data_IF_938073934561
#
_entry.id   IF_938073934561
#
_cell.length_a   1.000
_cell.length_b   1.000
_cell.length_c   1.000
_cell.angle_alpha   90.00
_cell.angle_beta   90.00
_cell.angle_gamma   90.00
#
_symmetry.space_group_name_H-M   'P 1'
#
loop_
_entity.id
_entity.type
_entity.pdbx_description
1 polymer ?
#
# COMPACT_ATOMS: atom_id res chain seq x y z
N UNK A 1 -9.08 9.84 -8.30
CA UNK A 1 -8.38 9.06 -7.69
C UNK A 1 -7.44 9.33 -6.89
N UNK A 2 -7.82 9.72 -5.52
CA UNK A 2 -6.00 9.62 -4.98
C UNK A 2 -5.77 8.86 -4.29
N UNK A 3 -4.82 8.47 -4.14
CA UNK A 3 -4.35 6.61 -3.68
C UNK A 3 -3.47 7.10 -2.66
N UNK A 4 -2.87 8.06 -2.34
CA UNK A 4 -2.23 8.05 -0.92
C UNK A 4 -2.92 8.02 0.68
N UNK A 5 -4.05 9.30 0.56
CA UNK A 5 -5.13 8.76 1.52
C UNK A 5 -5.16 7.07 2.33
N UNK A 6 -5.27 6.38 1.01
CA UNK A 6 -5.90 5.01 1.02
C UNK A 6 -4.48 4.10 2.00
N UNK A 7 -3.37 4.45 1.57
CA UNK A 7 -2.15 3.89 2.29
C UNK A 7 -1.91 4.33 3.56
N UNK A 8 -1.77 4.96 3.62
CA UNK A 8 -2.41 6.30 5.25
C UNK A 8 -3.54 5.96 6.45
N UNK A 9 -4.32 5.45 5.67
CA UNK A 9 -5.60 4.63 6.53
C UNK A 9 -5.26 3.61 6.68
N UNK A 10 -4.47 2.96 5.79
CA UNK A 10 -4.06 1.25 5.95
C UNK A 10 -3.11 1.16 6.92
N UNK A 11 -2.03 2.10 6.88
CA UNK A 11 -1.20 2.70 7.37
C UNK A 11 -1.24 2.88 9.16
N UNK A 12 -2.19 3.46 9.37
CA UNK A 12 -2.75 3.86 10.87
C UNK A 12 -3.22 2.81 11.50
N UNK A 13 -4.35 1.94 10.53
CA UNK A 13 -4.62 0.76 11.09
C UNK A 13 -3.35 -0.41 11.66
N UNK A 14 -2.36 0.13 11.04
CA UNK A 14 -1.16 -0.98 11.31
C UNK A 14 -0.59 -0.39 12.21
N UNK A 15 -0.25 0.90 13.08
CA UNK A 15 -0.01 0.91 13.99
C UNK A 15 -0.75 1.03 15.41
N UNK A 16 0.10 0.71 16.28
CA UNK A 16 -0.34 0.76 18.04
C UNK A 16 -0.80 1.76 18.58
N UNK A 17 -0.36 3.21 18.33
CA UNK A 17 -0.52 4.85 18.49
C UNK A 17 -2.30 4.60 18.31
N UNK A 18 -2.18 5.42 19.10
CA UNK A 18 -3.61 6.95 18.71
C UNK A 18 -3.94 7.16 17.38
N UNK A 19 -5.21 7.17 17.07
CA UNK A 19 -6.33 6.99 17.56
C UNK A 19 -6.45 5.56 17.19
N UNK A 20 -6.49 4.46 16.58
CA UNK A 20 -6.25 3.19 16.19
C UNK A 20 -5.59 2.09 17.02
N UNK A 21 -5.84 2.05 18.30
CA UNK A 21 -4.77 0.99 19.19
C UNK A 21 -4.73 -0.49 18.52
N UNK A 22 -5.38 -0.83 17.98
CA UNK A 22 -5.48 -2.33 17.84
C UNK A 22 -4.81 -3.43 17.11
N UNK A 23 -3.67 -2.48 16.46
CA UNK A 23 -2.27 -3.21 16.01
C UNK A 23 -1.27 -3.69 17.08
N UNK A 24 -1.12 -4.68 16.92
CA UNK A 24 0.38 -5.29 17.67
C UNK A 24 1.60 -3.85 17.33
N UNK A 25 2.06 -3.68 18.71
CA UNK A 25 3.21 -3.01 18.82
C UNK A 25 4.60 -3.64 17.58
N UNK A 26 5.48 -2.77 17.33
CA UNK A 26 6.55 -3.13 16.53
C UNK A 26 7.41 -4.12 16.96
N UNK A 27 7.68 -3.88 18.50
CA UNK A 27 8.34 -5.00 19.60
C UNK A 27 7.71 -6.43 19.95
N UNK A 28 6.18 -6.58 19.95
CA UNK A 28 5.37 -7.27 20.12
C UNK A 28 5.71 -8.01 18.88
N UNK A 29 5.95 -7.59 17.70
CA UNK A 29 5.72 -8.14 16.06
C UNK A 29 7.19 -8.61 15.53
N UNK A 30 8.28 -8.34 16.21
CA UNK A 30 9.67 -9.00 16.32
C UNK A 30 9.69 -9.95 17.19
N UNK A 31 9.57 -9.93 18.76
CA UNK A 31 9.27 -10.78 19.47
C UNK A 31 8.87 -12.32 18.77
N UNK A 32 7.71 -12.02 18.62
CA UNK A 32 6.23 -13.56 17.81
C UNK A 32 6.92 -13.62 16.25
N UNK A 33 7.85 -13.08 15.57
CA UNK A 33 8.12 -12.95 14.18
C UNK A 33 6.99 -12.74 13.19
N UNK A 34 6.27 -11.73 13.51
CA UNK A 34 5.19 -11.38 12.74
C UNK A 34 5.22 -10.55 11.59
N UNK A 35 4.59 -10.53 10.99
CA UNK A 35 4.82 -9.36 9.92
C UNK A 35 3.67 -8.45 9.60
N UNK A 36 4.32 -6.96 9.88
CA UNK A 36 3.06 -5.93 9.64
C UNK A 36 2.91 -5.73 7.75
N UNK A 37 1.70 -6.04 7.31
CA UNK A 37 1.20 -6.09 5.46
C UNK A 37 0.70 -5.18 5.42
N UNK A 38 0.63 -4.26 4.29
CA UNK A 38 -0.17 -3.61 3.52
C UNK A 38 0.02 -3.94 1.98
N UNK A 39 -2.00 -4.43 1.73
CA UNK A 39 -1.48 -4.52 0.65
C UNK A 39 -2.54 -3.26 -0.19
N UNK A 40 -1.82 -2.63 -1.28
CA UNK A 40 -2.38 -1.41 -2.19
C UNK A 40 -2.99 -1.93 -3.56
N UNK A 41 -4.58 -1.83 -3.93
CA UNK A 41 -4.85 -2.29 -4.87
C UNK A 41 -5.69 -0.50 -5.57
N UNK A 42 -5.21 -0.57 -6.53
CA UNK A 42 -5.84 0.51 -7.43
C UNK A 42 -6.57 0.26 -9.06
N UNK A 43 -7.15 0.41 -9.44
CA UNK A 43 -7.58 0.25 -11.08
C UNK A 43 -7.10 1.83 -12.04
N UNK A 44 -6.75 2.67 -11.35
CA UNK A 44 -5.85 3.57 -12.12
C UNK A 44 -5.34 4.34 -11.30
N UNK A 45 -4.52 5.68 -12.50
CA UNK A 45 -3.72 6.39 -12.14
C UNK A 45 -4.57 7.74 -10.86
N UNK A 46 -3.82 8.13 -10.31
CA UNK A 46 -4.32 9.48 -9.50
C UNK A 46 -4.43 10.38 -10.71
N UNK A 47 -5.89 11.41 -9.77
CA UNK A 47 -6.64 12.12 -10.84
C UNK A 47 -7.13 12.96 -9.75
N UNK A 48 -6.65 12.76 -8.66
CA UNK A 48 -6.90 13.86 -7.88
C UNK A 48 -5.76 14.38 -6.99
N UNK A 49 -5.63 15.41 -6.66
CA UNK A 49 -4.78 16.03 -5.38
C UNK A 49 -5.20 16.39 -4.22
N UNK A 50 -4.51 16.90 -3.44
CA UNK A 50 -4.92 17.83 -1.65
C UNK A 50 -5.26 19.19 -2.71
N UNK A 51 -6.52 20.10 -1.88
CA UNK A 51 -6.91 20.98 -2.18
C UNK A 51 -5.97 22.22 -2.48
N UNK A 52 -6.55 23.55 -2.76
CA UNK A 52 -5.33 24.73 -2.94
C UNK A 52 -4.48 25.03 -1.93
N UNK A 53 -3.47 25.11 -2.30
CA UNK A 53 -2.27 25.21 -1.57
C UNK A 53 -1.68 23.96 -0.33
N UNK A 54 -1.67 22.64 -0.83
CA UNK A 54 -1.57 21.54 -0.35
C UNK A 54 -1.93 21.56 1.10
N UNK A 55 -3.46 21.82 1.32
CA UNK A 55 -4.33 21.58 2.29
C UNK A 55 -4.64 19.86 1.96
N UNK A 56 -4.44 19.28 2.91
CA UNK A 56 -4.40 18.03 2.78
C UNK A 56 -6.22 17.22 3.33
N UNK A 57 -6.86 18.28 3.70
CA UNK A 57 -7.98 17.91 4.24
C UNK A 57 -9.09 17.63 2.84
N UNK A 58 -9.03 18.50 2.10
CA UNK A 58 -9.92 17.89 1.08
C UNK A 58 -8.86 17.49 -0.62
N UNK A 59 -9.49 16.49 -1.17
CA UNK A 59 -8.94 15.64 -2.34
C UNK A 59 -9.69 15.88 -3.47
N UNK A 60 -9.60 17.44 -3.93
CA UNK A 60 -10.62 18.01 -5.30
C UNK A 60 -9.42 18.49 -5.38
N UNK A 61 -8.43 18.79 -5.39
CA UNK A 61 -6.92 19.82 -6.70
C UNK A 61 -6.90 18.48 -7.89
N UNK A 62 -6.27 19.14 -8.60
CA UNK A 62 -6.06 18.31 -10.22
C UNK A 62 -4.50 17.91 -10.32
N UNK A 63 -3.79 18.46 -9.07
CA UNK A 63 -2.44 18.11 -9.17
C UNK A 63 -1.98 16.68 -9.35
N UNK A 64 -1.65 16.05 -10.51
CA UNK A 64 -1.27 14.32 -10.64
C UNK A 64 0.45 14.23 -10.01
N UNK A 65 1.23 14.96 -10.55
CA UNK A 65 2.77 15.36 -10.07
C UNK A 65 2.76 15.11 -8.46
N UNK A 66 1.93 16.18 -7.98
CA UNK A 66 2.06 16.60 -6.69
C UNK A 66 1.55 14.67 -6.21
N UNK A 67 0.06 14.90 -6.49
CA UNK A 67 -0.11 13.65 -6.10
C UNK A 67 0.61 12.19 -6.20
N UNK A 68 1.11 11.85 -7.09
CA UNK A 68 2.06 10.87 -7.46
C UNK A 68 3.32 11.20 -6.66
N UNK A 69 3.82 12.38 -6.48
CA UNK A 69 4.86 12.54 -5.42
C UNK A 69 4.53 12.02 -4.10
N UNK A 70 3.43 13.16 -3.00
CA UNK A 70 2.86 12.34 -2.03
C UNK A 70 2.70 10.50 -1.71
N UNK A 71 2.59 9.96 -3.15
CA UNK A 71 1.78 8.46 -2.71
C UNK A 71 3.26 7.82 -2.84
N UNK A 72 4.16 8.14 -3.65
CA UNK A 72 5.77 7.63 -3.84
C UNK A 72 6.29 7.98 -1.89
N UNK A 73 6.16 9.15 -1.18
CA UNK A 73 6.64 9.57 -0.26
C UNK A 73 5.91 8.47 0.72
N UNK A 74 4.41 8.57 0.82
CA UNK A 74 3.85 7.91 1.35
C UNK A 74 4.50 6.20 1.68
N UNK A 75 4.50 5.19 0.26
CA UNK A 75 4.78 4.15 0.57
C UNK A 75 6.24 4.08 0.93
N UNK A 76 7.24 4.84 0.74
CA UNK A 76 8.37 5.25 1.07
C UNK A 76 8.35 5.08 3.05
N UNK A 77 7.53 6.07 3.30
CA UNK A 77 7.48 6.24 4.81
C UNK A 77 6.92 4.77 5.38
N UNK A 78 5.62 4.38 4.87
CA UNK A 78 5.46 3.20 5.36
C UNK A 78 5.88 1.89 5.08
N UNK A 79 7.04 1.91 3.93
CA UNK A 79 8.26 0.86 3.98
C UNK A 79 9.49 1.18 5.37
N UNK A 80 10.01 2.34 5.38
CA UNK A 80 10.58 2.55 6.58
C UNK A 80 10.45 2.08 7.93
N UNK A 81 8.85 2.11 8.06
CA UNK A 81 7.98 1.81 8.96
C UNK A 81 8.31 0.07 9.33
N UNK A 82 8.67 -0.44 8.54
CA UNK A 82 8.68 -1.89 8.64
C UNK A 82 7.37 -2.71 8.15
N UNK A 83 6.21 -1.93 7.11
CA UNK A 83 5.28 -2.75 7.12
C UNK A 83 6.03 -3.07 5.32
N UNK A 84 5.54 -4.11 4.99
CA UNK A 84 5.74 -4.76 4.22
C UNK A 84 4.32 -4.29 2.74
N UNK A 85 4.70 -3.58 2.39
CA UNK A 85 3.79 -3.32 1.09
C UNK A 85 3.72 -3.91 -0.41
N UNK A 86 2.77 -4.48 -0.53
CA UNK A 86 2.26 -5.18 -1.89
C UNK A 86 1.26 -4.37 -2.25
N UNK A 87 1.36 -4.16 -3.82
CA UNK A 87 0.81 -3.64 -4.92
C UNK A 87 0.26 -4.79 -5.77
N UNK A 88 -0.92 -4.44 -6.09
CA UNK A 88 -1.96 -4.94 -7.42
C UNK A 88 -2.00 -3.87 -8.17
N UNK A 89 -1.50 -3.77 -9.33
CA UNK A 89 -2.50 -2.97 -10.25
C UNK A 89 -3.53 -3.66 -11.05
N UNK A 90 -4.96 -3.07 -10.78
CA UNK A 90 -5.91 -4.01 -11.37
C UNK A 90 -6.67 -3.17 -12.49
N UNK A 91 -6.55 -3.50 -14.02
CA UNK A 91 -6.51 -3.42 -15.45
C UNK A 91 -5.91 -2.11 -15.83
N UNK A 92 -4.64 -1.16 -15.14
CA UNK A 92 -4.29 -0.40 -14.86
C UNK A 92 -3.38 -0.30 -16.60
N UNK A 93 -3.59 0.60 -17.21
CA UNK A 93 -3.00 0.95 -18.31
C UNK A 93 -2.06 2.06 -18.61
N UNK A 94 -2.27 2.86 -17.72
CA UNK A 94 -0.76 3.99 -17.73
C UNK A 94 -0.09 3.47 -17.03
N UNK A 95 1.32 3.87 -17.89
CA UNK A 95 2.57 3.08 -17.64
C UNK A 95 3.44 4.06 -16.45
N UNK A 96 2.76 5.40 -16.16
CA UNK A 96 2.96 6.11 -14.63
C UNK A 96 2.66 5.06 -13.85
N UNK A 97 1.37 4.97 -14.01
CA UNK A 97 0.70 4.24 -12.40
C UNK A 97 1.38 3.53 -12.47
N UNK A 98 1.62 2.34 -13.39
CA UNK A 98 2.09 0.80 -13.22
C UNK A 98 3.48 1.31 -12.41
N UNK A 99 4.32 2.62 -12.92
CA UNK A 99 5.78 2.28 -11.88
C UNK A 99 5.40 2.74 -10.93
N UNK A 100 4.37 3.85 -10.96
CA UNK A 100 4.28 4.38 -9.16
C UNK A 100 4.51 2.92 -8.32
N UNK A 101 3.25 2.18 -9.02
CA UNK A 101 2.79 1.36 -8.09
C UNK A 101 3.34 0.04 -7.87
N UNK A 102 4.70 -0.20 -8.40
CA UNK A 102 5.52 -1.29 -8.71
C UNK A 102 7.16 -0.50 -7.69
N UNK A 103 7.02 1.07 -7.97
CA UNK A 103 8.06 1.39 -6.65
C UNK A 103 7.77 1.76 -5.38
N UNK A 104 6.08 1.59 -5.33
CA UNK A 104 5.68 1.15 -3.52
C UNK A 104 5.73 0.43 -3.31
N UNK A 105 5.80 -1.19 -4.11
CA UNK A 105 5.95 -1.84 -3.14
C UNK A 105 7.16 -2.29 -2.27
N UNK A 106 7.63 -2.87 -1.72
CA UNK A 106 9.08 -3.05 -0.85
C UNK A 106 9.82 -3.93 -1.94
N UNK A 107 9.39 -4.53 -2.83
CA UNK A 107 10.34 -5.58 -3.42
C UNK A 107 9.41 -5.74 -4.89
N UNK A 108 10.23 -6.13 -6.06
CA UNK A 108 9.49 -6.50 -7.06
C UNK A 108 8.86 -7.68 -6.80
N UNK A 109 9.57 -8.92 -5.88
CA UNK A 109 7.71 -10.14 -5.55
C UNK A 109 7.07 -9.82 -5.17
N UNK A 110 6.78 -8.32 -4.79
CA UNK A 110 5.31 -7.83 -4.04
C UNK A 110 4.69 -7.11 -4.93
N UNK A 111 5.16 -6.64 -6.40
CA UNK A 111 3.97 -5.71 -6.92
C UNK A 111 3.51 -6.85 -8.27
N UNK A 112 2.28 -6.71 -8.08
CA UNK A 112 1.28 -7.62 -8.99
C UNK A 112 0.66 -6.89 -9.97
N UNK A 113 -0.07 -7.24 -11.17
CA UNK A 113 -0.87 -6.72 -11.86
C UNK A 113 -2.02 -8.04 -12.23
N UNK A 114 -2.99 -7.58 -12.36
CA UNK A 114 -4.33 -8.22 -12.75
C UNK A 114 -4.52 -7.67 -13.78
N UNK A 115 -5.08 -8.36 -15.05
CA UNK A 115 -6.07 -7.41 -16.52
C UNK A 115 -7.79 -8.09 -15.76
N UNK A 116 -7.68 -9.15 -15.20
CA UNK A 116 -8.95 -9.33 -14.93
C UNK A 116 -9.23 -9.86 -13.54
N UNK A 117 -10.65 -10.57 -13.52
CA UNK A 117 -11.20 -11.00 -11.73
C UNK A 117 -10.08 -12.24 -11.30
N UNK A 118 -10.16 -13.28 -12.49
CA UNK A 118 -9.40 -14.28 -12.07
C UNK A 118 -7.62 -14.18 -11.88
N UNK A 119 -7.37 -12.85 -12.54
CA UNK A 119 -5.49 -12.77 -12.41
C UNK A 119 -5.76 -12.07 -10.57
N UNK A 120 -6.63 -11.06 -10.58
CA UNK A 120 -7.01 -10.53 -9.44
C UNK A 120 -6.76 -11.61 -7.79
N UNK A 121 -7.49 -12.36 -8.16
CA UNK A 121 -7.85 -13.80 -7.01
C UNK A 121 -6.38 -13.84 -7.12
N UNK A 122 -5.81 -14.78 -8.02
CA UNK A 122 -4.36 -15.07 -8.59
C UNK A 122 -3.67 -14.09 -7.53
N UNK A 123 -3.40 -12.67 -7.70
CA UNK A 123 -2.89 -11.64 -6.64
C UNK A 123 -2.89 -12.46 -5.32
N UNK A 124 -4.14 -11.65 -5.00
CA UNK A 124 -4.06 -12.19 -3.64
C UNK A 124 -3.99 -13.59 -3.03
N UNK A 125 -3.90 -14.42 -4.04
CA UNK A 125 -3.72 -15.52 -3.03
C UNK A 125 -2.10 -15.82 -3.03
N UNK A 126 -1.29 -15.78 -3.95
CA UNK A 126 -0.09 -15.58 -3.81
C UNK A 126 0.42 -14.43 -2.68
N UNK A 127 -0.13 -13.03 -2.67
CA UNK A 127 -0.08 -13.08 -1.50
C UNK A 127 -0.58 -13.08 -0.06
N UNK A 128 -1.50 -13.65 -0.30
CA UNK A 128 -1.58 -14.85 1.53
C UNK A 128 -0.64 -15.84 1.54
N UNK A 129 -0.11 -16.22 0.80
CA UNK A 129 0.70 -17.52 0.49
C UNK A 129 2.11 -17.28 0.82
N UNK A 130 2.47 -15.70 0.43
CA UNK A 130 3.66 -15.19 0.48
C UNK A 130 3.56 -14.52 2.37
N UNK A 131 2.94 -14.58 3.10
CA UNK A 131 2.41 -13.84 4.33
C UNK A 131 2.35 -15.09 5.35
N UNK A 132 2.00 -16.62 4.66
CA UNK A 132 2.34 -17.64 5.39
C UNK A 132 3.46 -18.06 6.33
N UNK A 133 4.03 -17.88 6.99
CA UNK A 133 5.45 -18.34 7.89
C UNK A 133 5.15 -19.91 7.95
N UNK A 134 5.63 -20.03 7.47
CA UNK A 134 5.93 -21.68 7.70
C UNK A 134 6.25 -22.03 8.49
N UNK A 135 5.18 -22.40 9.75
CA UNK A 135 5.12 -22.90 11.01
C UNK A 135 5.47 -24.06 11.13
N UNK A 136 6.77 -24.81 11.35
CA UNK A 136 6.95 -26.39 11.48
C UNK A 136 6.39 -26.01 13.04
N UNK A 137 5.66 -26.78 13.26
CA UNK A 137 5.56 -27.08 15.09
C UNK A 137 6.06 -28.57 15.11
N UNK A 138 6.91 -28.37 16.46
CA UNK A 138 7.38 -29.92 16.46
C UNK A 138 6.33 -30.57 17.43
#
# INVERSE_FOLDING_TARGET
TYVAPGILWGWNMLDSAEPLTGAKTKSWMATNKGTKALVLMTDGANTLSPGAYGVYKFHEGGDVAMANSVTEETCKKAKKDGIVVYTVAFMVTDATAKSLLSDCATDATKAFTADDATALNTAFRDIANSLMAVRLTR
#
